data_IF_154732139111
#
_entry.id   IF_154732139111
#
_cell.length_a   1.000
_cell.length_b   1.000
_cell.length_c   1.000
_cell.angle_alpha   90.00
_cell.angle_beta   90.00
_cell.angle_gamma   90.00
#
_symmetry.space_group_name_H-M   'P 1'
#
loop_
_entity.id
_entity.type
_entity.pdbx_description
1 polymer ?
#
# COMPACT_ATOMS: atom_id res chain seq x y z
N UNK A 1 -4.72 -22.74 37.01
CA UNK A 1 -6.25 -22.05 35.81
C UNK A 1 -5.70 -20.35 35.70
N UNK A 2 -5.01 -19.67 34.74
CA UNK A 2 -4.41 -18.66 34.65
C UNK A 2 -5.50 -17.85 33.41
N UNK A 3 -6.45 -17.26 33.77
CA UNK A 3 -7.31 -16.75 33.22
C UNK A 3 -7.58 -16.53 31.83
N UNK A 4 -8.51 -17.02 31.30
CA UNK A 4 -9.24 -16.62 29.97
C UNK A 4 -9.66 -15.04 29.74
N UNK A 5 -9.74 -14.84 30.60
CA UNK A 5 -10.20 -12.90 31.06
C UNK A 5 -8.87 -12.02 30.22
N UNK A 6 -7.68 -12.60 30.28
CA UNK A 6 -6.73 -11.13 30.16
C UNK A 6 -6.48 -11.56 28.54
N UNK A 7 -7.13 -12.40 27.94
CA UNK A 7 -6.69 -12.59 26.44
C UNK A 7 -7.23 -12.01 25.78
N UNK A 8 -9.19 -12.07 26.33
CA UNK A 8 -9.97 -11.11 25.57
C UNK A 8 -9.90 -10.06 25.53
N UNK A 9 -9.08 -9.01 26.28
CA UNK A 9 -8.92 -8.15 26.53
C UNK A 9 -8.15 -6.97 25.85
N UNK A 10 -6.44 -8.16 25.13
CA UNK A 10 -5.71 -7.79 24.40
C UNK A 10 -6.31 -7.85 23.10
N UNK A 11 -7.19 -9.21 22.24
CA UNK A 11 -7.93 -8.74 21.32
C UNK A 11 -9.09 -7.68 21.10
N UNK A 12 -9.72 -7.40 22.18
CA UNK A 12 -10.27 -6.04 22.32
C UNK A 12 -9.33 -4.92 22.15
N UNK A 13 -8.28 -4.56 22.72
CA UNK A 13 -7.65 -3.74 22.71
C UNK A 13 -7.32 -3.07 20.95
N UNK A 14 -6.72 -4.57 20.28
CA UNK A 14 -5.96 -4.33 19.24
C UNK A 14 -6.95 -4.21 18.12
N UNK A 15 -8.02 -4.75 18.26
CA UNK A 15 -9.45 -4.48 17.79
C UNK A 15 -9.73 -3.09 17.64
N UNK A 16 -9.28 -2.25 18.77
CA UNK A 16 -9.60 -0.70 18.93
C UNK A 16 -9.07 0.02 18.16
N UNK A 17 -7.79 -0.11 18.09
CA UNK A 17 -6.11 0.55 17.55
C UNK A 17 -6.61 0.34 16.26
N UNK A 18 -6.96 -0.54 15.71
CA UNK A 18 -7.31 -0.77 14.30
C UNK A 18 -8.45 0.08 13.86
N UNK A 19 -9.93 0.14 14.52
CA UNK A 19 -10.73 0.98 14.38
C UNK A 19 -10.56 2.86 14.05
N UNK A 20 -9.62 3.07 15.22
CA UNK A 20 -9.44 4.06 15.42
C UNK A 20 -8.07 4.67 14.19
N UNK A 21 -7.42 3.68 13.80
CA UNK A 21 -6.80 4.01 12.53
C UNK A 21 -6.97 4.25 11.54
N UNK A 22 -8.08 3.07 11.33
CA UNK A 22 -9.06 3.10 10.01
C UNK A 22 -9.61 4.77 9.78
N UNK A 23 -10.48 5.20 10.87
CA UNK A 23 -11.12 6.55 11.45
C UNK A 23 -9.91 7.62 11.16
N UNK A 24 -8.72 7.33 11.55
CA UNK A 24 -8.09 8.77 11.48
C UNK A 24 -7.04 8.71 10.02
N UNK A 25 -7.25 7.60 9.28
CA UNK A 25 -6.93 7.43 8.02
C UNK A 25 -8.33 8.33 7.16
N UNK A 26 -9.53 8.16 7.43
CA UNK A 26 -10.35 8.63 6.92
C UNK A 26 -10.30 10.44 7.40
N UNK A 27 -10.53 10.62 8.48
CA UNK A 27 -10.33 12.16 8.54
C UNK A 27 -9.24 12.64 7.95
N UNK A 28 -7.62 12.28 8.21
CA UNK A 28 -6.85 12.51 7.45
C UNK A 28 -6.99 12.88 5.80
N UNK A 29 -8.01 11.95 5.50
CA UNK A 29 -8.52 12.12 4.21
C UNK A 29 -8.98 12.84 3.77
N UNK A 30 -10.15 13.59 4.57
CA UNK A 30 -11.32 14.56 4.69
C UNK A 30 -10.31 16.05 4.73
N UNK A 31 -9.49 15.83 5.86
CA UNK A 31 -8.85 17.10 5.99
C UNK A 31 -8.00 17.97 4.32
N UNK A 32 -6.84 17.05 4.19
CA UNK A 32 -6.60 16.76 2.85
C UNK A 32 -7.81 17.36 1.94
N UNK A 33 -8.82 16.98 1.23
CA UNK A 33 -9.88 17.14 0.32
C UNK A 33 -10.48 18.60 0.46
N UNK A 34 -10.78 18.66 1.89
CA UNK A 34 -11.02 20.44 2.37
C UNK A 34 -10.25 21.53 2.11
N UNK A 35 -8.61 20.81 2.58
CA UNK A 35 -7.39 22.05 1.95
C UNK A 35 -7.84 22.24 0.84
N UNK A 36 -7.78 21.32 -0.60
CA UNK A 36 -7.90 21.31 -1.76
C UNK A 36 -8.85 22.26 -2.03
N UNK A 37 -9.52 22.30 -1.23
CA UNK A 37 -11.33 22.79 -1.90
C UNK A 37 -10.87 24.13 -1.65
N UNK A 38 -10.26 24.64 -0.21
CA UNK A 38 -10.05 26.11 -0.01
C UNK A 38 -8.42 26.65 -1.17
N UNK A 39 -8.04 25.62 -1.16
CA UNK A 39 -7.02 25.97 -2.65
C UNK A 39 -7.02 26.18 -4.25
N UNK A 40 -8.34 25.54 -4.45
CA UNK A 40 -8.93 25.72 -5.65
C UNK A 40 -10.28 25.88 -5.92
N UNK A 41 -10.43 26.95 -7.02
CA UNK A 41 -11.80 27.53 -7.26
C UNK A 41 -12.79 26.75 -7.72
N UNK A 42 -12.55 25.36 -8.44
CA UNK A 42 -13.26 24.58 -9.09
C UNK A 42 -13.59 23.45 -8.40
N UNK A 43 -13.10 23.44 -6.78
CA UNK A 43 -13.63 22.01 -6.13
C UNK A 43 -14.59 23.07 -4.56
N UNK A 44 -15.79 23.15 -4.77
CA UNK A 44 -16.83 23.72 -3.78
C UNK A 44 -16.36 22.67 -2.50
N UNK A 45 -16.94 23.06 -1.30
CA UNK A 45 -17.08 22.15 -0.03
C UNK A 45 -17.72 20.87 -0.34
N UNK A 46 -19.03 21.03 -1.28
CA UNK A 46 -19.99 20.29 -1.28
C UNK A 46 -19.46 18.95 -2.12
N UNK A 47 -18.24 19.12 -2.81
CA UNK A 47 -17.60 18.30 -4.06
C UNK A 47 -16.62 17.36 -2.80
N UNK A 48 -16.04 18.16 -2.01
CA UNK A 48 -15.41 17.69 -1.13
C UNK A 48 -16.13 16.53 -0.18
N UNK A 49 -17.15 17.10 0.22
CA UNK A 49 -17.91 15.69 0.78
C UNK A 49 -18.33 14.50 -0.40
N UNK A 50 -18.94 15.03 -1.13
CA UNK A 50 -19.17 13.96 -2.35
C UNK A 50 -17.47 12.98 -2.53
N UNK A 51 -16.72 14.11 -2.53
CA UNK A 51 -15.04 12.80 -2.63
C UNK A 51 -15.29 11.81 -1.51
N UNK A 52 -15.43 12.18 -0.41
CA UNK A 52 -15.47 11.36 1.13
C UNK A 52 -16.27 10.12 0.68
N UNK A 53 -17.43 10.04 0.14
CA UNK A 53 -18.60 9.03 -0.22
C UNK A 53 -18.35 8.14 -1.26
N UNK A 54 -17.74 8.75 -2.01
CA UNK A 54 -16.92 7.87 -3.45
C UNK A 54 -16.10 6.95 -2.94
N UNK A 55 -14.65 7.38 -2.18
CA UNK A 55 -13.81 6.99 -1.33
C UNK A 55 -14.39 5.66 -0.22
N UNK A 56 -15.55 6.28 0.10
CA UNK A 56 -15.88 5.34 1.28
C UNK A 56 -17.36 4.77 1.06
N UNK A 57 -18.04 4.64 -0.88
CA UNK A 57 -18.51 3.58 -1.68
C UNK A 57 -17.79 2.74 -2.54
N UNK A 58 -16.35 3.15 -2.58
CA UNK A 58 -15.15 2.34 -2.61
C UNK A 58 -15.60 1.45 -4.25
N UNK A 59 -15.14 0.66 -5.07
CA UNK A 59 -15.34 -0.05 -5.80
C UNK A 59 -17.47 -0.53 -6.41
N UNK A 60 -18.23 0.07 -5.49
CA UNK A 60 -19.61 0.14 -5.47
C UNK A 60 -20.47 1.60 -5.55
N UNK A 61 -19.50 2.35 -5.87
CA UNK A 61 -19.94 3.86 -5.86
C UNK A 61 -19.81 4.51 -7.78
N UNK A 62 -19.12 3.21 -8.23
CA UNK A 62 -18.69 4.05 -9.57
C UNK A 62 -19.96 2.94 -10.60
N UNK A 63 -20.54 3.61 -11.46
CA UNK A 63 -21.97 3.31 -12.32
C UNK A 63 -20.88 2.50 -13.16
N UNK A 64 -20.27 1.38 -12.95
CA UNK A 64 -19.33 0.75 -13.72
C UNK A 64 -19.79 -1.39 -13.93
N UNK A 65 -18.95 -2.10 -13.97
CA UNK A 65 -18.36 -2.88 -13.44
C UNK A 65 -18.14 -3.63 -12.49
N UNK A 66 -18.78 -3.10 -10.85
CA UNK A 66 -18.45 -3.38 -9.88
C UNK A 66 -16.87 -4.66 -9.37
N UNK A 67 -17.26 -6.03 -10.00
CA UNK A 67 -16.51 -6.69 -9.92
C UNK A 67 -15.33 -6.53 -10.56
N UNK A 68 -14.75 -5.87 -11.77
CA UNK A 68 -13.99 -5.23 -12.33
C UNK A 68 -13.30 -4.36 -10.93
N UNK A 69 -13.60 -3.50 -10.77
CA UNK A 69 -13.73 -2.37 -9.74
C UNK A 69 -13.30 -2.90 -8.77
N UNK A 70 -13.49 -3.81 -7.94
CA UNK A 70 -13.48 -4.58 -6.91
C UNK A 70 -11.86 -5.25 -7.22
N UNK A 71 -11.72 -6.18 -8.17
CA UNK A 71 -10.69 -6.81 -8.32
C UNK A 71 -9.44 -5.33 -8.81
N UNK A 72 -9.23 -4.43 -9.69
CA UNK A 72 -8.55 -3.64 -9.17
C UNK A 72 -8.16 -2.69 -8.04
N UNK A 73 -9.32 -3.05 -7.07
CA UNK A 73 -9.07 -2.17 -5.76
C UNK A 73 -8.00 -3.68 -4.85
N UNK A 74 -8.60 -4.43 -5.13
CA UNK A 74 -7.33 -5.81 -4.30
C UNK A 74 -6.07 -5.72 -5.11
N UNK A 75 -5.99 -5.89 -6.25
CA UNK A 75 -4.77 -5.38 -7.16
C UNK A 75 -3.77 -4.40 -6.53
N UNK A 76 -4.46 -2.90 -6.56
CA UNK A 76 -3.67 -2.22 -5.87
C UNK A 76 -3.40 -2.07 -4.27
N UNK A 77 -4.52 -2.35 -4.10
CA UNK A 77 -4.60 -2.93 -1.95
C UNK A 77 -3.59 -3.38 -1.44
N UNK A 78 -3.31 -4.49 -2.27
CA UNK A 78 -2.07 -5.81 -1.93
C UNK A 78 -1.10 -5.33 -1.71
N UNK A 79 -0.38 -5.04 -2.60
CA UNK A 79 0.87 -4.42 -2.40
C UNK A 79 1.12 -3.61 -0.86
N UNK A 80 0.07 -2.46 -0.60
CA UNK A 80 0.26 -1.55 0.14
C UNK A 80 -0.11 -2.36 1.27
N UNK A 81 -0.97 -3.64 1.59
CA UNK A 81 -0.98 -4.09 3.02
C UNK A 81 0.38 -4.76 2.79
N UNK A 82 0.44 -5.53 2.11
CA UNK A 82 2.16 -6.33 1.98
C UNK A 82 3.18 -5.49 2.61
N UNK A 83 3.45 -3.92 2.26
CA UNK A 83 4.28 -3.33 2.51
C UNK A 83 3.92 -2.69 3.95
N UNK A 84 3.29 -2.68 4.67
CA UNK A 84 2.51 -2.42 5.83
C UNK A 84 2.73 -3.46 7.04
N UNK A 85 2.55 -4.42 6.39
CA UNK A 85 3.02 -5.36 7.09
C UNK A 85 4.63 -6.19 7.39
N UNK A 86 5.30 -5.67 6.25
CA UNK A 86 6.39 -6.27 6.50
C UNK A 86 7.09 -4.90 7.21
N UNK A 87 6.91 -4.03 7.83
CA UNK A 87 6.96 -2.96 8.52
C UNK A 87 6.93 -3.34 9.68
N UNK A 88 5.48 -4.10 9.75
CA UNK A 88 5.10 -4.19 11.45
C UNK A 88 5.99 -5.28 11.85
N UNK A 89 6.48 -6.09 11.25
CA UNK A 89 7.67 -7.22 11.22
C UNK A 89 8.84 -6.97 11.70
N UNK A 90 9.34 -5.60 10.90
CA UNK A 90 11.05 -5.18 11.34
C UNK A 90 10.73 -4.65 12.48
N UNK A 91 9.39 -3.48 13.30
CA UNK A 91 9.26 -3.08 14.45
C UNK A 91 9.13 -4.11 15.47
N UNK A 92 8.30 -5.24 14.86
CA UNK A 92 8.44 -6.07 16.12
C UNK A 92 10.05 -6.77 16.39
N UNK A 93 10.40 -7.15 15.57
CA UNK A 93 12.31 -7.49 15.66
C UNK A 93 13.10 -6.42 16.63
N UNK A 94 12.39 -5.08 16.76
CA UNK A 94 13.58 -3.96 17.56
C UNK A 94 14.21 -3.44 16.46
N UNK A 95 14.49 -3.46 15.04
CA UNK A 95 14.97 -2.89 14.38
C UNK A 95 14.71 -1.66 13.70
N UNK A 96 14.95 -0.62 14.35
CA UNK A 96 14.27 0.84 13.96
C UNK A 96 15.16 1.17 11.96
N UNK A 97 15.80 0.42 11.88
CA UNK A 97 16.31 0.79 10.79
C UNK A 97 16.91 -0.45 10.11
N UNK A 98 16.31 -1.46 9.17
CA UNK A 98 17.04 -2.63 8.36
C UNK A 98 17.73 -2.18 7.14
N UNK A 99 17.90 -0.70 6.96
CA UNK A 99 18.28 -0.96 5.17
C UNK A 99 16.98 -0.78 4.35
N UNK A 100 15.89 -1.08 5.06
CA UNK A 100 14.57 -1.29 3.55
C UNK A 100 14.45 0.13 2.73
N UNK A 101 14.72 1.07 2.90
CA UNK A 101 14.43 1.90 1.90
C UNK A 101 15.81 1.96 0.77
N UNK A 102 16.86 1.60 1.39
CA UNK A 102 17.80 1.23 0.55
C UNK A 102 17.84 -0.01 -0.07
N UNK A 103 17.35 -0.82 0.05
CA UNK A 103 17.15 -2.17 -0.65
C UNK A 103 15.68 -1.92 -1.57
N UNK A 104 14.93 -1.14 -1.46
CA UNK A 104 13.77 -1.13 -2.47
C UNK A 104 14.70 -0.43 -3.73
N UNK A 105 15.10 1.03 -2.81
CA UNK A 105 15.94 1.69 -4.25
C UNK A 105 16.81 1.21 -5.10
N UNK A 106 17.86 0.25 -4.09
CA UNK A 106 18.30 -0.67 -5.04
C UNK A 106 17.76 -2.18 -6.52
N UNK A 107 16.72 -2.50 -5.59
CA UNK A 107 15.92 -3.27 -6.26
C UNK A 107 15.31 -2.76 -7.32
N UNK A 108 14.44 -1.32 -6.64
CA UNK A 108 13.75 -1.03 -8.47
C UNK A 108 14.38 -0.75 -8.96
N UNK A 109 15.94 -0.04 -8.85
CA UNK A 109 16.77 0.45 -9.91
C UNK A 109 17.61 -0.72 -10.76
N UNK A 110 17.98 -2.06 -9.91
CA UNK A 110 18.44 -3.47 -10.94
C UNK A 110 17.27 -3.43 -11.96
N UNK A 111 16.37 -3.78 -11.25
CA UNK A 111 14.49 -4.22 -12.04
C UNK A 111 14.50 -3.49 -13.53
N UNK A 112 14.84 -2.19 -13.22
CA UNK A 112 14.49 -0.85 -14.45
C UNK A 112 15.86 -1.01 -15.26
N UNK A 113 16.83 -1.61 -14.61
CA UNK A 113 18.08 -1.32 -15.77
C UNK A 113 17.89 -2.60 -16.46
N UNK A 114 17.49 -3.95 -15.89
CA UNK A 114 17.55 -4.81 -16.83
C UNK A 114 16.27 -5.25 -17.93
N UNK A 115 14.98 -4.01 -17.16
CA UNK A 115 14.04 -4.10 -18.13
C UNK A 115 14.13 -2.95 -19.04
N UNK A 116 14.57 -2.12 -18.97
CA UNK A 116 14.98 -1.15 -20.38
C UNK A 116 16.44 -1.82 -21.26
N UNK A 117 17.03 -2.45 -20.50
CA UNK A 117 18.36 -2.60 -21.41
C UNK A 117 17.93 -3.55 -22.27
N UNK A 118 17.16 -4.56 -22.35
CA UNK A 118 17.17 -5.98 -22.86
C UNK A 118 15.61 -5.48 -24.03
N UNK A 119 15.87 -5.42 -25.47
CA UNK A 119 14.66 -4.51 -26.36
C UNK A 119 14.16 -6.10 -26.42
N UNK A 120 12.39 -5.88 -26.17
CA UNK A 120 11.62 -6.86 -26.39
C UNK A 120 11.30 -7.54 -27.37
N UNK A 121 11.65 -6.83 -29.09
CA UNK A 121 12.30 -7.40 -30.06
C UNK A 121 12.80 -8.79 -30.00
N UNK A 122 14.03 -8.87 -29.40
CA UNK A 122 15.08 -9.84 -29.35
C UNK A 122 14.80 -10.74 -28.47
N UNK A 123 13.77 -10.67 -27.39
CA UNK A 123 13.59 -11.35 -26.34
C UNK A 123 12.44 -11.52 -25.82
N UNK A 124 11.44 -12.40 -25.53
CA UNK A 124 9.82 -12.91 -25.44
C UNK A 124 9.87 -12.27 -23.94
N UNK A 125 8.95 -10.95 -23.59
CA UNK A 125 8.54 -10.61 -22.92
C UNK A 125 8.74 -11.19 -21.38
N UNK A 126 7.76 -12.25 -21.56
CA UNK A 126 7.59 -12.74 -20.07
C UNK A 126 9.37 -13.20 -19.64
N UNK A 127 10.25 -13.51 -20.26
CA UNK A 127 11.53 -14.10 -20.17
C UNK A 127 12.40 -12.64 -19.35
N UNK A 128 12.04 -11.46 -19.99
CA UNK A 128 12.55 -10.31 -19.47
C UNK A 128 12.00 -10.00 -18.26
N UNK A 129 10.29 -10.14 -17.76
CA UNK A 129 10.13 -10.17 -16.60
C UNK A 129 10.62 -10.88 -15.37
N UNK A 130 10.52 -11.86 -15.78
CA UNK A 130 11.60 -12.92 -14.87
C UNK A 130 12.76 -12.39 -14.62
N UNK A 131 13.80 -11.90 -15.72
CA UNK A 131 14.63 -11.59 -15.60
C UNK A 131 15.32 -10.46 -14.39
N UNK A 132 14.36 -9.62 -14.78
CA UNK A 132 14.16 -8.57 -14.38
C UNK A 132 14.11 -8.20 -12.23
N UNK A 133 12.95 -9.34 -12.27
CA UNK A 133 12.61 -9.74 -11.16
C UNK A 133 12.78 -10.62 -10.29
N UNK A 134 14.19 -11.42 -10.73
CA UNK A 134 15.31 -12.11 -10.08
C UNK A 134 16.48 -11.21 -9.69
N UNK A 135 16.68 -10.34 -10.65
CA UNK A 135 18.05 -9.41 -10.75
C UNK A 135 17.57 -8.79 -9.50
N UNK A 136 16.23 -7.74 -9.75
CA UNK A 136 15.95 -6.72 -8.60
C UNK A 136 15.81 -7.50 -7.05
N UNK A 137 15.24 -8.63 -6.95
CA UNK A 137 15.29 -9.43 -6.38
C UNK A 137 16.64 -9.50 -5.00
N UNK A 138 17.62 -9.98 -5.92
CA UNK A 138 19.02 -10.30 -5.82
C UNK A 138 19.78 -9.13 -5.38
N UNK A 139 19.47 -8.02 -5.97
CA UNK A 139 20.24 -6.85 -5.82
C UNK A 139 19.66 -6.49 -4.62
N UNK A 140 18.28 -5.87 -3.97
CA UNK A 140 17.63 -5.58 -3.17
C UNK A 140 18.43 -6.42 -1.91
N UNK A 141 18.87 -7.51 -1.92
CA UNK A 141 18.95 -8.63 -1.03
C UNK A 141 20.50 -8.58 -0.83
N UNK A 142 21.21 -8.24 -1.90
CA UNK A 142 23.08 -8.29 -1.67
C UNK A 142 22.88 -6.41 -0.82
N UNK A 143 22.35 -5.57 -1.29
CA UNK A 143 22.26 -4.39 -0.55
C UNK A 143 22.10 -4.18 1.24
N UNK A 144 21.24 -5.52 1.16
CA UNK A 144 20.54 -5.49 2.86
C UNK A 144 21.39 -6.56 3.39
N UNK A 145 22.17 -7.38 2.75
CA UNK A 145 22.77 -8.26 3.70
C UNK A 145 24.48 -7.94 4.39
#
# INVERSE_FOLDING_TARGET
MKNKNKKSSEGLKSLSASLLCIFGGIFVGFVVLVLLSVFNPRIGFAEAVRGILIVLGGPFSGGGNSLFQFGNMLFNATPLILTGLSACIAFKTGLFNIGAPGQYLMGAMVTLIVSLSIPSATVPSPVIWLLALICGTLAGALWGA
#
